data_IF_219168021973
#
_entry.id   IF_219168021973
#
_cell.length_a   1.000
_cell.length_b   1.000
_cell.length_c   1.000
_cell.angle_alpha   90.00
_cell.angle_beta   90.00
_cell.angle_gamma   90.00
#
_symmetry.space_group_name_H-M   'P 1'
#
loop_
_entity.id
_entity.type
_entity.pdbx_description
1 polymer ?
#
# COMPACT_ATOMS: atom_id res chain seq x y z
N UNK A 1 -40.79 -11.12 45.39
CA UNK A 1 -41.02 -9.78 44.82
C UNK A 1 -39.48 -9.65 43.84
N UNK A 2 -40.24 -9.43 42.63
CA UNK A 2 -40.05 -9.07 40.91
C UNK A 2 -39.03 -7.51 41.16
N UNK A 3 -37.76 -6.86 40.57
CA UNK A 3 -37.70 -6.25 40.82
C UNK A 3 -37.98 -5.37 39.34
N UNK A 4 -38.60 -4.59 39.04
CA UNK A 4 -38.29 -3.83 37.64
C UNK A 4 -37.84 -3.69 36.99
N UNK A 5 -37.39 -4.37 36.01
CA UNK A 5 -36.34 -4.51 34.95
C UNK A 5 -35.74 -2.77 34.82
N UNK A 6 -36.32 -1.93 34.41
CA UNK A 6 -35.88 -0.53 34.49
C UNK A 6 -35.35 -0.16 35.68
N UNK A 7 -35.42 -0.37 36.68
CA UNK A 7 -34.60 0.19 38.03
C UNK A 7 -33.40 -0.36 38.53
N UNK A 8 -33.38 -1.63 37.52
CA UNK A 8 -32.12 -2.84 37.36
C UNK A 8 -31.24 -2.34 36.25
N UNK A 9 -31.86 -2.15 35.01
CA UNK A 9 -30.90 -1.05 33.96
C UNK A 9 -30.24 -0.03 34.91
N UNK A 10 -30.80 0.87 34.70
CA UNK A 10 -30.55 2.06 36.08
C UNK A 10 -29.50 2.06 37.28
N UNK A 11 -29.36 0.97 37.93
CA UNK A 11 -29.07 0.88 39.09
C UNK A 11 -27.19 0.31 38.21
N UNK A 12 -27.46 -0.52 37.35
CA UNK A 12 -26.50 -0.98 36.65
C UNK A 12 -25.57 -0.06 35.75
N UNK A 13 -26.16 0.87 35.04
CA UNK A 13 -25.78 2.08 34.64
C UNK A 13 -25.01 2.95 35.45
N UNK A 14 -25.61 3.08 36.63
CA UNK A 14 -25.26 3.83 37.77
C UNK A 14 -23.67 2.99 38.40
N UNK A 15 -23.66 2.32 38.15
CA UNK A 15 -22.56 1.95 39.53
C UNK A 15 -21.39 1.80 38.00
N UNK A 16 -21.45 1.12 36.47
CA UNK A 16 -20.71 1.25 35.54
C UNK A 16 -20.26 2.70 35.53
N UNK A 17 -21.04 3.62 35.68
CA UNK A 17 -20.72 5.36 35.35
C UNK A 17 -19.79 5.80 36.53
N UNK A 18 -20.49 5.47 37.87
CA UNK A 18 -19.57 5.73 38.94
C UNK A 18 -17.61 5.08 38.95
N UNK A 19 -18.29 3.47 38.53
CA UNK A 19 -16.84 2.80 38.23
C UNK A 19 -15.95 3.64 37.16
N UNK A 20 -16.29 4.16 36.50
CA UNK A 20 -15.69 4.49 35.05
C UNK A 20 -14.94 6.19 35.33
N UNK A 21 -15.98 6.81 36.16
CA UNK A 21 -15.65 7.86 36.39
C UNK A 21 -14.33 8.02 37.53
N UNK A 22 -14.40 7.20 38.58
CA UNK A 22 -13.09 6.73 39.54
C UNK A 22 -12.35 6.06 39.09
N UNK A 23 -12.24 5.01 38.19
CA UNK A 23 -10.94 4.90 37.23
C UNK A 23 -10.27 5.28 36.41
N UNK A 24 -11.12 6.39 35.55
CA UNK A 24 -10.58 6.76 34.42
C UNK A 24 -10.07 8.30 34.18
N UNK A 25 -11.02 9.02 35.85
CA UNK A 25 -10.98 10.67 35.80
C UNK A 25 -9.47 11.32 35.79
N UNK A 26 -8.21 10.43 36.16
CA UNK A 26 -6.91 11.18 36.17
C UNK A 26 -6.12 10.06 35.03
N UNK A 27 -7.14 9.62 34.21
CA UNK A 27 -6.23 8.93 32.95
C UNK A 27 -5.73 10.02 32.01
N UNK A 28 -5.19 10.33 31.34
CA UNK A 28 -4.79 10.98 30.16
C UNK A 28 -4.93 10.46 28.99
N UNK A 29 -5.98 9.90 28.41
CA UNK A 29 -6.07 9.27 26.96
C UNK A 29 -6.15 10.51 25.77
N UNK A 30 -5.51 11.36 26.23
CA UNK A 30 -4.82 11.83 24.89
C UNK A 30 -4.32 12.46 24.16
N UNK A 31 -3.28 12.69 25.47
CA UNK A 31 -1.61 13.29 25.28
C UNK A 31 -0.65 11.71 24.91
N UNK A 32 -0.09 12.04 23.79
CA UNK A 32 0.63 10.70 23.75
C UNK A 32 2.16 10.71 24.98
N UNK A 33 1.88 9.42 25.25
CA UNK A 33 3.16 9.29 26.91
C UNK A 33 4.58 10.12 26.03
N UNK A 34 5.54 10.42 27.16
CA UNK A 34 6.85 11.14 26.84
C UNK A 34 7.57 9.69 26.98
N UNK A 35 8.97 9.93 26.01
CA UNK A 35 9.71 8.99 26.19
C UNK A 35 10.56 8.29 27.13
N UNK A 36 10.43 9.07 28.29
CA UNK A 36 10.53 8.94 29.83
C UNK A 36 10.06 8.03 30.49
N UNK A 37 8.16 8.36 30.52
CA UNK A 37 7.10 7.94 30.75
C UNK A 37 7.02 6.34 30.91
N UNK A 38 6.96 5.76 29.38
CA UNK A 38 7.39 4.82 28.75
C UNK A 38 8.63 3.86 29.07
N UNK A 39 9.74 4.94 29.00
CA UNK A 39 10.88 4.12 29.71
C UNK A 39 10.93 3.37 31.31
N UNK A 40 10.04 4.71 32.37
CA UNK A 40 9.46 3.88 33.45
C UNK A 40 8.38 2.87 33.30
N UNK A 41 7.80 2.82 32.83
CA UNK A 41 6.37 1.83 32.32
C UNK A 41 6.94 0.41 32.07
N UNK A 42 7.86 0.27 31.15
CA UNK A 42 8.81 -0.84 30.60
C UNK A 42 9.42 -1.28 31.69
N UNK A 43 10.18 -0.65 32.76
CA UNK A 43 11.23 -0.68 33.86
C UNK A 43 10.00 -1.64 34.82
N UNK A 44 8.77 -0.81 35.24
CA UNK A 44 7.64 -1.37 35.85
C UNK A 44 7.31 -2.87 35.53
N UNK A 45 6.67 -3.00 34.34
CA UNK A 45 6.38 -3.77 33.84
C UNK A 45 7.11 -5.26 33.93
N UNK A 46 8.36 -4.74 33.42
CA UNK A 46 9.81 -6.33 33.57
C UNK A 46 9.72 -6.68 34.98
N UNK A 47 9.25 -5.77 35.99
CA UNK A 47 9.63 -6.71 37.40
C UNK A 47 8.38 -7.31 37.51
N UNK A 48 7.24 -6.50 37.22
CA UNK A 48 5.83 -7.12 37.22
C UNK A 48 5.38 -8.86 36.28
N UNK A 49 6.08 -8.67 35.67
CA UNK A 49 6.24 -9.85 34.58
C UNK A 49 7.31 -10.03 33.71
N UNK A 50 7.82 -10.71 34.76
CA UNK A 50 9.75 -11.04 34.31
C UNK A 50 9.52 -12.19 33.24
N UNK A 51 8.25 -12.54 32.70
CA UNK A 51 8.57 -13.77 32.01
C UNK A 51 7.57 -12.91 30.63
N UNK A 52 7.38 -11.90 30.56
CA UNK A 52 6.84 -11.57 29.49
C UNK A 52 7.49 -11.54 27.95
N UNK A 53 6.98 -11.84 26.82
CA UNK A 53 7.54 -11.89 25.26
C UNK A 53 7.91 -10.18 25.64
N UNK A 54 9.05 -9.95 25.37
CA UNK A 54 9.35 -8.86 25.15
C UNK A 54 10.08 -8.68 23.33
N UNK A 55 8.60 -7.60 23.16
CA UNK A 55 8.23 -7.76 21.60
C UNK A 55 9.82 -7.01 21.34
N UNK A 56 10.65 -8.05 20.18
CA UNK A 56 11.99 -7.97 19.74
C UNK A 56 11.67 -6.70 18.87
N UNK A 57 12.89 -5.70 19.27
CA UNK A 57 13.21 -4.25 18.36
C UNK A 57 12.91 -4.82 17.35
N UNK A 58 12.18 -4.11 15.68
CA UNK A 58 11.95 -4.57 14.37
C UNK A 58 13.33 -4.35 14.19
N UNK A 59 14.04 -4.11 14.62
CA UNK A 59 15.78 -3.80 13.83
C UNK A 59 16.12 -4.98 14.35
N UNK A 60 16.10 -5.77 15.58
CA UNK A 60 17.04 -7.00 15.52
C UNK A 60 16.37 -8.05 15.33
N UNK A 61 14.89 -8.01 15.15
CA UNK A 61 13.97 -9.04 14.54
C UNK A 61 14.60 -9.40 12.84
N UNK A 62 14.57 -8.31 12.13
CA UNK A 62 15.24 -8.18 11.29
C UNK A 62 16.36 -8.44 10.87
N UNK A 63 18.07 -8.14 12.09
CA UNK A 63 19.09 -8.86 12.06
C UNK A 63 18.94 -9.93 12.62
N UNK A 64 18.12 -10.83 13.41
CA UNK A 64 18.29 -11.86 13.60
C UNK A 64 17.11 -13.08 12.47
N UNK A 65 16.43 -12.29 11.56
CA UNK A 65 15.64 -13.33 10.72
C UNK A 65 16.69 -13.43 9.49
N UNK A 66 17.93 -12.34 9.60
CA UNK A 66 19.02 -12.01 8.41
C UNK A 66 20.09 -13.18 9.13
N UNK A 67 19.79 -13.67 9.88
CA UNK A 67 20.87 -14.67 10.84
C UNK A 67 20.31 -16.50 9.90
N UNK A 68 20.48 -17.14 8.91
CA UNK A 68 20.10 -18.32 8.80
C UNK A 68 21.21 -18.78 9.64
N UNK A 69 21.22 -20.38 9.77
CA UNK A 69 22.69 -21.23 10.21
C UNK A 69 23.12 -21.49 9.15
N UNK A 70 24.79 -20.87 8.96
CA UNK A 70 25.58 -21.05 8.15
C UNK A 70 26.47 -19.69 8.10
N UNK A 71 27.31 -20.02 8.80
CA UNK A 71 28.41 -18.39 8.60
C UNK A 71 29.01 -18.38 7.31
N UNK A 72 28.42 -17.85 6.14
CA UNK A 72 29.19 -17.31 4.94
C UNK A 72 29.00 -15.85 5.46
N UNK A 73 30.40 -15.26 4.90
CA UNK A 73 30.27 -13.45 5.03
C UNK A 73 29.74 -12.96 3.82
N UNK A 74 28.23 -12.37 4.22
CA UNK A 74 27.22 -11.83 3.27
C UNK A 74 28.05 -11.10 2.16
N UNK A 75 27.61 -11.55 1.13
CA UNK A 75 28.45 -10.95 -0.44
C UNK A 75 27.98 -9.52 -0.03
N UNK A 76 29.34 -8.75 -0.37
CA UNK A 76 29.36 -6.99 -0.56
C UNK A 76 28.48 -6.31 -0.92
N UNK A 77 27.67 -5.76 -0.57
CA UNK A 77 26.66 -4.86 -1.03
C UNK A 77 26.81 -3.87 -1.81
N UNK A 78 26.62 -3.76 -2.76
CA UNK A 78 27.08 -3.10 -4.52
C UNK A 78 25.69 -2.06 -3.86
N UNK A 79 26.29 -0.59 -3.90
CA UNK A 79 24.82 0.30 -3.76
C UNK A 79 24.81 1.01 -5.03
N UNK A 80 25.25 0.69 -6.09
CA UNK A 80 25.23 1.50 -7.45
C UNK A 80 26.17 3.08 -7.74
N UNK A 81 25.68 3.04 -8.56
CA UNK A 81 26.07 5.07 -8.91
C UNK A 81 24.70 5.73 -8.07
N UNK A 82 25.86 6.85 -7.46
CA UNK A 82 24.94 7.39 -6.48
C UNK A 82 25.17 8.87 -7.30
N UNK A 83 25.73 9.30 -8.58
CA UNK A 83 25.42 10.61 -9.01
C UNK A 83 24.48 10.56 -9.98
N UNK A 84 23.37 9.61 -9.53
CA UNK A 84 22.89 9.76 -11.27
C UNK A 84 21.10 8.93 -10.18
N UNK A 85 19.87 9.78 -10.50
CA UNK A 85 18.86 8.95 -9.88
C UNK A 85 18.71 7.55 -10.49
N UNK A 86 17.98 6.78 -9.15
CA UNK A 86 17.79 5.44 -10.14
C UNK A 86 16.86 5.23 -11.37
N UNK A 87 17.18 4.30 -12.05
CA UNK A 87 16.39 3.63 -12.64
C UNK A 87 15.58 2.78 -12.48
N UNK A 88 14.27 2.00 -13.14
CA UNK A 88 13.74 1.20 -12.26
C UNK A 88 14.80 -0.35 -12.53
N UNK A 89 15.13 -0.87 -13.78
CA UNK A 89 15.88 -1.68 -13.42
C UNK A 89 17.23 -2.13 -12.50
N UNK A 90 17.49 -1.19 -11.55
CA UNK A 90 18.22 -1.12 -11.11
C UNK A 90 18.09 -2.15 -9.58
N UNK A 91 19.03 -3.13 -9.06
CA UNK A 91 18.93 -3.41 -8.08
C UNK A 91 18.23 -5.20 -8.64
N UNK A 92 17.42 -5.01 -9.87
CA UNK A 92 17.67 -6.24 -10.15
C UNK A 92 18.30 -7.48 -10.07
N UNK A 93 19.80 -7.54 -10.54
CA UNK A 93 20.68 -8.26 -10.29
C UNK A 93 20.86 -8.65 -9.24
N UNK A 94 20.86 -8.23 -7.76
CA UNK A 94 21.03 -8.53 -6.39
C UNK A 94 20.18 -9.00 -6.04
N UNK A 95 18.86 -8.99 -6.60
CA UNK A 95 17.68 -9.93 -6.25
C UNK A 95 18.08 -11.14 -6.33
N UNK A 96 18.92 -11.87 -7.35
CA UNK A 96 19.58 -13.38 -6.57
C UNK A 96 20.06 -13.83 -5.82
N UNK A 97 20.78 -12.55 -4.59
CA UNK A 97 21.12 -12.67 -3.28
C UNK A 97 20.42 -12.91 -2.34
N UNK A 98 19.20 -12.49 -2.42
CA UNK A 98 17.76 -12.86 -1.23
C UNK A 98 17.15 -11.51 -0.94
N UNK A 99 16.04 -11.87 -0.28
CA UNK A 99 15.33 -10.96 0.20
C UNK A 99 16.07 -10.35 1.44
N UNK A 100 16.79 -10.98 2.19
CA UNK A 100 17.86 -10.38 3.28
C UNK A 100 19.03 -9.10 2.64
N UNK A 101 19.19 -9.57 1.21
CA UNK A 101 20.41 -8.66 0.91
C UNK A 101 20.24 -7.63 0.69
N UNK A 102 18.72 -7.51 -0.36
CA UNK A 102 17.90 -5.84 -0.73
C UNK A 102 17.38 -5.26 0.65
N UNK A 103 17.03 -5.96 1.58
CA UNK A 103 16.58 -4.88 2.96
C UNK A 103 17.82 -4.65 3.47
N UNK A 104 18.92 -5.13 3.42
CA UNK A 104 20.32 -4.12 4.13
C UNK A 104 20.78 -3.33 3.08
N UNK A 105 20.54 -3.85 1.99
CA UNK A 105 21.02 -2.71 0.48
C UNK A 105 19.65 -1.37 1.04
N UNK A 106 18.64 -1.84 1.30
CA UNK A 106 17.34 -0.23 1.08
C UNK A 106 17.94 0.22 2.43
N UNK A 107 18.21 -0.06 3.54
CA UNK A 107 18.89 0.49 5.14
C UNK A 107 19.96 1.14 4.98
N UNK A 108 21.09 0.80 4.14
CA UNK A 108 22.37 1.57 3.70
C UNK A 108 22.01 2.48 3.22
N UNK A 109 20.95 2.72 1.78
CA UNK A 109 20.89 4.08 1.02
C UNK A 109 19.74 4.58 1.91
N UNK A 110 19.23 4.47 2.74
CA UNK A 110 18.27 5.44 3.54
C UNK A 110 19.45 6.20 4.86
N UNK A 111 20.50 5.24 5.15
CA UNK A 111 21.38 5.90 6.53
C UNK A 111 22.38 6.99 5.48
N UNK A 112 23.14 6.87 4.14
CA UNK A 112 22.96 7.76 3.48
C UNK A 112 22.33 8.69 3.15
N UNK A 113 21.05 8.99 3.55
CA UNK A 113 20.30 9.89 2.81
C UNK A 113 19.94 9.87 1.25
N UNK A 114 19.26 8.50 0.54
CA UNK A 114 19.36 7.65 -0.78
C UNK A 114 17.95 7.60 -0.57
N UNK A 115 16.86 8.40 -0.57
CA UNK A 115 15.25 7.54 -0.28
C UNK A 115 14.84 7.10 -1.59
N UNK A 116 14.75 7.84 -2.47
CA UNK A 116 14.73 7.17 -3.89
C UNK A 116 14.93 6.05 -4.07
N UNK A 117 16.41 5.90 -4.23
CA UNK A 117 17.23 4.28 -3.92
C UNK A 117 16.92 3.04 -3.07
N UNK A 118 16.85 3.45 -1.73
CA UNK A 118 15.98 2.95 -0.72
C UNK A 118 14.62 2.31 -1.25
N UNK A 119 13.74 3.12 -1.56
CA UNK A 119 12.43 2.67 -1.57
C UNK A 119 12.07 1.45 -2.86
N UNK A 120 13.62 2.09 -3.66
CA UNK A 120 13.39 1.06 -5.11
C UNK A 120 13.65 -0.52 -4.84
N UNK A 121 15.02 -0.52 -3.72
CA UNK A 121 15.65 -1.78 -3.17
C UNK A 121 14.59 -2.15 -2.18
N UNK A 122 13.92 -1.83 -1.14
CA UNK A 122 12.76 -2.37 -0.60
C UNK A 122 11.44 -2.68 -1.42
N UNK A 123 10.70 -2.28 -2.94
CA UNK A 123 10.18 -2.55 -3.80
C UNK A 123 10.43 -4.08 -4.13
N UNK A 124 11.96 -4.16 -4.75
CA UNK A 124 12.80 -4.75 -5.27
C UNK A 124 12.59 -6.79 -4.35
N UNK A 125 12.36 -5.82 -2.75
CA UNK A 125 12.39 -7.34 -1.98
C UNK A 125 11.32 -7.72 -2.90
N UNK A 126 10.13 -7.59 -2.64
CA UNK A 126 8.87 -7.95 -3.11
C UNK A 126 8.79 -8.42 -4.27
N UNK A 127 9.63 -7.78 -5.60
CA UNK A 127 9.20 -8.42 -7.09
C UNK A 127 9.85 -9.10 -6.97
N UNK A 128 11.59 -9.31 -6.58
CA UNK A 128 12.24 -10.58 -6.92
C UNK A 128 12.95 -11.25 -6.34
N UNK A 129 12.64 -11.35 -4.87
CA UNK A 129 13.92 -11.66 -3.84
C UNK A 129 13.12 -12.62 -3.16
N UNK A 130 11.52 -12.89 -3.07
CA UNK A 130 10.78 -14.29 -2.87
C UNK A 130 10.66 -14.11 -1.06
N UNK A 131 10.22 -12.78 -0.79
CA UNK A 131 10.35 -12.43 0.84
C UNK A 131 9.67 -13.55 1.96
N UNK A 132 10.51 -14.03 2.55
CA UNK A 132 9.33 -14.73 3.67
C UNK A 132 8.44 -13.56 4.43
N UNK A 133 7.34 -14.64 4.80
CA UNK A 133 6.30 -13.90 5.34
C UNK A 133 6.31 -12.27 6.59
N UNK A 134 7.35 -12.98 7.24
CA UNK A 134 8.09 -11.55 8.38
C UNK A 134 8.61 -10.12 7.60
N UNK A 135 9.42 -10.60 6.65
CA UNK A 135 10.37 -9.64 5.58
C UNK A 135 9.23 -9.31 4.77
N UNK A 136 8.20 -9.59 4.34
CA UNK A 136 7.16 -8.92 3.33
C UNK A 136 6.30 -7.96 4.51
N UNK A 137 6.09 -8.09 5.63
CA UNK A 137 5.35 -7.36 6.86
C UNK A 137 6.51 -5.99 6.86
N UNK A 138 7.79 -6.43 7.26
CA UNK A 138 8.42 -5.21 7.13
C UNK A 138 8.95 -4.46 6.13
N UNK A 139 9.04 -5.11 4.70
CA UNK A 139 9.32 -4.53 3.57
C UNK A 139 7.62 -3.47 3.44
N UNK A 140 6.87 -4.32 3.48
CA UNK A 140 5.62 -2.82 3.37
C UNK A 140 5.68 -1.82 4.39
N UNK A 141 6.29 -1.96 5.72
CA UNK A 141 6.05 -0.95 6.54
C UNK A 141 6.82 -0.08 5.89
N UNK A 142 8.22 -0.39 5.53
CA UNK A 142 9.06 0.65 5.01
C UNK A 142 8.66 1.09 3.62
N UNK A 143 7.80 0.57 2.65
CA UNK A 143 7.97 1.22 1.67
C UNK A 143 6.41 2.34 1.77
N UNK A 144 5.62 1.85 2.61
CA UNK A 144 4.70 3.37 3.24
C UNK A 144 5.38 4.17 3.69
N UNK A 145 6.59 3.74 4.53
CA UNK A 145 6.87 4.99 5.51
C UNK A 145 7.67 6.18 4.49
N UNK A 146 8.78 5.38 3.24
CA UNK A 146 9.41 6.21 2.15
C UNK A 146 8.02 6.61 1.33
N UNK A 147 7.71 6.03 0.72
CA UNK A 147 6.43 7.01 0.01
C UNK A 147 6.23 7.95 0.22
N UNK A 148 5.60 8.14 1.75
CA UNK A 148 5.41 9.70 2.09
C UNK A 148 6.79 10.66 2.05
N UNK A 149 8.19 10.04 1.67
CA UNK A 149 8.96 11.02 2.03
C UNK A 149 9.89 10.92 0.32
N UNK A 150 9.79 9.96 -0.49
CA UNK A 150 10.21 10.37 -1.52
C UNK A 150 9.81 11.20 -2.50
N UNK A 151 10.25 12.08 -3.46
CA UNK A 151 9.28 12.81 -4.49
C UNK A 151 9.04 11.52 -5.47
N UNK A 152 7.44 12.01 -5.76
CA UNK A 152 6.49 11.27 -6.92
C UNK A 152 7.57 11.28 -8.03
N UNK A 153 7.64 9.76 -8.78
CA UNK A 153 8.23 9.50 -9.88
C UNK A 153 7.39 9.83 -10.98
N UNK A 154 7.44 10.77 -11.63
CA UNK A 154 6.73 11.37 -13.39
C UNK A 154 5.68 12.42 -13.22
N UNK A 155 6.50 13.29 -12.48
CA UNK A 155 5.33 14.81 -11.76
C UNK A 155 4.92 15.82 -12.95
N UNK A 156 5.74 14.95 -14.15
CA UNK A 156 5.77 15.81 -15.58
C UNK A 156 4.71 15.34 -16.77
N UNK A 157 3.29 15.86 -17.04
CA UNK A 157 2.66 15.16 -18.12
C UNK A 157 2.92 14.58 -19.35
N UNK A 158 4.31 15.16 -19.69
CA UNK A 158 4.76 13.84 -20.96
C UNK A 158 4.81 12.49 -20.91
N UNK A 159 5.54 11.70 -19.40
CA UNK A 159 5.63 10.68 -19.20
C UNK A 159 4.89 9.65 -18.42
N UNK A 160 3.01 10.09 -18.45
CA UNK A 160 1.92 9.31 -17.82
C UNK A 160 1.49 8.26 -19.07
N UNK A 161 1.74 7.18 -18.57
CA UNK A 161 0.98 6.36 -19.22
C UNK A 161 -0.61 6.02 -18.91
N UNK A 162 -0.93 6.01 -20.06
CA UNK A 162 -2.67 6.10 -19.69
C UNK A 162 -3.35 4.89 -20.46
N UNK A 163 -3.95 4.30 -19.29
CA UNK A 163 -4.16 2.86 -19.25
C UNK A 163 -6.29 3.28 -19.14
N UNK A 164 -7.17 2.34 -19.98
CA UNK A 164 -8.48 2.71 -19.99
C UNK A 164 -8.79 1.05 -19.40
N UNK A 165 -9.35 1.57 -17.85
CA UNK A 165 -10.04 0.25 -17.38
C UNK A 165 -12.21 0.37 -17.57
N UNK A 166 -12.17 -0.72 -18.51
CA UNK A 166 -13.61 -0.62 -18.89
C UNK A 166 -14.30 -1.70 -17.66
N UNK A 167 -15.38 -1.42 -17.83
CA UNK A 167 -16.34 -1.64 -16.72
C UNK A 167 -17.64 -2.19 -17.59
N UNK A 168 -18.40 -3.36 -17.38
CA UNK A 168 -19.43 -3.60 -17.71
C UNK A 168 -20.71 -4.25 -16.61
N UNK A 169 -21.30 -3.92 -16.23
CA UNK A 169 -22.29 -3.85 -15.26
C UNK A 169 -23.98 -3.74 -15.71
N UNK A 170 -24.51 -4.49 -14.79
CA UNK A 170 -25.88 -4.78 -14.83
C UNK A 170 -26.33 -2.81 -14.87
N UNK A 171 -27.38 -2.53 -15.64
CA UNK A 171 -28.13 -1.49 -15.55
C UNK A 171 -28.71 -0.97 -13.88
N UNK A 172 -28.85 -1.18 -13.51
CA UNK A 172 -29.45 -1.65 -12.02
C UNK A 172 -28.32 -1.00 -11.03
N UNK A 173 -27.17 -1.62 -11.24
CA UNK A 173 -25.42 -1.41 -10.66
C UNK A 173 -25.05 -0.40 -10.90
N UNK A 174 -25.24 0.29 -12.16
CA UNK A 174 -24.17 1.42 -12.87
C UNK A 174 -23.89 2.37 -11.86
N UNK A 175 -25.10 3.09 -11.14
CA UNK A 175 -24.81 4.19 -10.41
C UNK A 175 -23.69 3.96 -9.27
N UNK A 176 -24.27 2.81 -8.27
CA UNK A 176 -23.30 2.28 -7.18
C UNK A 176 -21.93 2.18 -7.75
N UNK A 177 -21.78 1.63 -8.43
CA UNK A 177 -20.59 1.16 -8.82
C UNK A 177 -19.39 1.74 -9.51
N UNK A 178 -19.85 3.31 -10.10
CA UNK A 178 -19.14 4.25 -10.76
C UNK A 178 -18.46 5.21 -9.18
N UNK A 179 -19.09 5.22 -8.40
CA UNK A 179 -18.56 5.88 -7.99
C UNK A 179 -17.07 4.91 -7.23
N UNK A 180 -17.72 3.55 -6.52
CA UNK A 180 -16.51 2.77 -6.22
C UNK A 180 -15.12 2.68 -7.35
N UNK A 181 -15.69 2.80 -8.72
CA UNK A 181 -14.90 2.52 -9.39
C UNK A 181 -13.86 4.00 -9.81
N UNK A 182 -14.71 5.04 -9.40
CA UNK A 182 -13.76 6.79 -9.72
C UNK A 182 -12.80 6.60 -8.31
N UNK A 183 -13.26 6.01 -6.89
CA UNK A 183 -12.20 5.97 -5.75
C UNK A 183 -10.61 5.15 -6.39
N UNK A 184 -11.43 3.92 -7.19
CA UNK A 184 -10.20 2.81 -7.40
C UNK A 184 -9.21 3.48 -8.49
N UNK A 185 -9.83 4.18 -9.71
CA UNK A 185 -8.89 4.98 -10.78
C UNK A 185 -8.28 6.03 -9.26
N UNK A 186 -8.32 6.48 -9.10
CA UNK A 186 -7.69 7.53 -7.95
C UNK A 186 -6.36 6.82 -6.51
N UNK A 187 -7.13 5.79 -6.81
CA UNK A 187 -5.96 4.46 -5.49
C UNK A 187 -5.01 4.08 -6.51
N UNK A 188 -5.34 3.82 -7.80
CA UNK A 188 -3.93 3.75 -8.71
C UNK A 188 -3.02 4.34 -9.18
N UNK A 189 -3.74 5.57 -9.67
CA UNK A 189 -2.81 6.84 -9.83
C UNK A 189 -1.88 6.78 -8.68
N UNK A 190 -2.74 7.51 -7.49
CA UNK A 190 -1.36 7.63 -6.37
C UNK A 190 -1.00 6.32 -5.92
N UNK A 191 -1.23 5.18 -6.19
CA UNK A 191 -0.29 4.02 -5.74
C UNK A 191 0.74 3.78 -6.85
N UNK A 192 0.79 4.61 -7.84
CA UNK A 192 1.79 4.88 -9.40
C UNK A 192 2.27 5.83 -9.37
N UNK A 193 2.03 6.63 -7.97
CA UNK A 193 2.85 7.67 -7.65
C UNK A 193 2.58 9.09 -9.38
N UNK A 194 1.50 8.87 -9.72
CA UNK A 194 1.28 9.69 -10.76
C UNK A 194 1.55 8.96 -12.41
N UNK A 195 2.38 8.07 -12.40
CA UNK A 195 2.89 7.11 -13.46
C UNK A 195 1.58 7.05 -14.41
N UNK A 196 0.81 6.55 -13.64
CA UNK A 196 -0.41 5.84 -14.69
C UNK A 196 -1.24 7.16 -14.44
N UNK A 197 -2.17 7.34 -15.62
CA UNK A 197 -3.18 8.05 -15.41
C UNK A 197 -4.40 6.98 -16.49
N UNK A 198 -5.64 6.85 -15.29
CA UNK A 198 -6.76 5.87 -15.21
C UNK A 198 -7.99 6.66 -15.87
N UNK A 199 -8.12 6.13 -17.39
CA UNK A 199 -9.44 6.49 -17.90
C UNK A 199 -11.00 5.28 -17.75
N UNK A 200 -11.58 5.60 -16.92
CA UNK A 200 -12.54 4.58 -16.67
C UNK A 200 -13.98 5.00 -17.80
N UNK A 201 -13.78 3.43 -17.96
CA UNK A 201 -15.24 3.71 -19.52
C UNK A 201 -16.32 2.14 -18.80
N UNK A 202 -17.06 3.13 -17.82
CA UNK A 202 -18.21 2.29 -17.61
C UNK A 202 -19.10 2.30 -18.83
N UNK A 203 -19.95 0.96 -18.50
CA UNK A 203 -21.06 0.33 -19.70
C UNK A 203 -21.86 -0.92 -19.04
N UNK A 204 -23.48 -0.44 -19.75
CA UNK A 204 -24.05 -1.13 -18.84
C UNK A 204 -24.50 -2.27 -20.14
N UNK A 205 -24.59 -3.44 -19.62
CA UNK A 205 -24.81 -5.13 -20.37
C UNK A 205 -26.11 -4.62 -20.88
N UNK A 206 -26.23 -4.47 -22.03
CA UNK A 206 -27.62 -4.98 -22.64
C UNK A 206 -28.40 -6.35 -22.49
N UNK A 207 -29.66 -6.11 -22.14
CA UNK A 207 -30.37 -7.13 -21.70
C UNK A 207 -30.72 -7.97 -23.05
N UNK A 208 -30.36 -9.36 -22.52
CA UNK A 208 -30.10 -10.32 -24.13
C UNK A 208 -28.71 -10.90 -24.25
N UNK A 209 -27.36 -9.78 -23.90
CA UNK A 209 -26.41 -10.73 -24.11
C UNK A 209 -25.59 -11.31 -23.13
N UNK A 210 -26.31 -12.15 -22.32
CA UNK A 210 -25.76 -13.38 -21.65
C UNK A 210 -27.05 -14.03 -20.87
N UNK A 211 -26.35 -15.25 -20.89
CA UNK A 211 -27.72 -16.26 -20.59
C UNK A 211 -27.45 -16.72 -18.95
N UNK A 212 -26.61 -16.29 -18.10
CA UNK A 212 -26.58 -16.01 -16.87
C UNK A 212 -27.80 -15.32 -16.07
N UNK A 213 -28.46 -15.96 -15.50
CA UNK A 213 -30.09 -15.83 -14.93
C UNK A 213 -29.72 -14.86 -13.74
N UNK A 214 -28.00 -14.21 -13.46
CA UNK A 214 -28.01 -13.51 -12.29
C UNK A 214 -27.83 -11.96 -12.62
N UNK A 215 -28.67 -11.23 -12.16
CA UNK A 215 -28.43 -9.76 -12.42
C UNK A 215 -27.09 -8.63 -11.50
N UNK A 216 -26.47 -9.86 -11.40
CA UNK A 216 -24.88 -9.37 -10.65
C UNK A 216 -23.90 -9.35 -10.77
N UNK A 217 -23.21 -9.49 -12.61
CA UNK A 217 -22.72 -9.91 -13.10
C UNK A 217 -21.72 -8.56 -13.45
N UNK A 218 -20.43 -8.71 -13.35
CA UNK A 218 -19.47 -7.63 -13.54
C UNK A 218 -18.40 -8.32 -14.29
N UNK A 219 -18.02 -7.35 -15.62
CA UNK A 219 -17.21 -7.41 -16.84
C UNK A 219 -15.93 -6.55 -15.96
N UNK A 220 -14.79 -6.82 -16.53
CA UNK A 220 -13.33 -5.82 -16.53
C UNK A 220 -12.51 -6.57 -17.29
N UNK A 221 -11.91 -5.38 -17.94
CA UNK A 221 -10.78 -5.57 -18.58
C UNK A 221 -10.23 -4.25 -18.39
N UNK A 222 -8.67 -4.07 -18.50
CA UNK A 222 -7.56 -3.35 -18.89
C UNK A 222 -7.35 -3.10 -20.09
N UNK A 223 -7.15 -1.87 -21.44
CA UNK A 223 -6.40 -2.00 -22.55
C UNK A 223 -5.44 -0.79 -22.25
N UNK A 224 -4.23 -0.29 -23.30
CA UNK A 224 -4.00 0.93 -23.36
C UNK A 224 -5.18 1.64 -24.47
N UNK A 225 -4.30 3.45 -25.06
CA UNK A 225 -5.33 4.27 -24.88
C UNK A 225 -4.91 4.14 -26.30
N UNK A 226 -4.72 3.30 -27.25
CA UNK A 226 -3.81 3.42 -28.56
C UNK A 226 -4.50 2.02 -29.32
N UNK A 227 -5.00 1.94 -30.79
CA UNK A 227 -5.86 0.83 -30.74
C UNK A 227 -4.72 -0.35 -31.34
N UNK A 228 -3.95 -0.18 -30.95
CA UNK A 228 -3.15 -1.36 -31.18
C UNK A 228 -2.11 -1.57 -29.73
N UNK A 229 -2.45 -1.11 -28.68
CA UNK A 229 -2.49 -1.17 -27.02
C UNK A 229 -3.04 -2.95 -26.31
N UNK A 230 -1.93 -3.42 -25.76
CA UNK A 230 -2.08 -4.63 -25.29
C UNK A 230 -3.33 -4.82 -24.52
N UNK A 231 -4.20 -5.40 -24.47
CA UNK A 231 -5.71 -5.48 -23.38
C UNK A 231 -5.50 -7.01 -22.79
N UNK A 232 -6.02 -6.99 -21.94
CA UNK A 232 -6.49 -8.06 -20.76
C UNK A 232 -7.63 -8.66 -21.35
N UNK A 233 -7.35 -10.21 -20.99
CA UNK A 233 -8.39 -10.97 -21.26
C UNK A 233 -9.82 -10.34 -20.22
N UNK A 234 -10.82 -10.39 -20.72
CA UNK A 234 -12.12 -10.01 -20.26
C UNK A 234 -12.13 -11.06 -18.75
N UNK A 235 -12.41 -10.54 -17.46
CA UNK A 235 -12.79 -10.98 -16.44
C UNK A 235 -13.97 -11.16 -15.68
N UNK A 236 -14.57 -11.95 -16.14
CA UNK A 236 -15.83 -12.34 -15.22
C UNK A 236 -16.02 -12.38 -14.28
N UNK A 237 -17.03 -11.81 -13.59
CA UNK A 237 -17.25 -12.39 -11.85
C UNK A 237 -18.70 -11.74 -11.29
N UNK A 238 -19.06 -12.22 -10.81
CA UNK A 238 -20.59 -12.28 -9.65
C UNK A 238 -19.81 -11.59 -8.65
N UNK A 239 -20.50 -9.96 -7.61
CA UNK A 239 -20.62 -9.13 -7.03
C UNK A 239 -21.86 -8.73 -6.55
N UNK A 240 -22.19 -9.50 -5.44
CA UNK A 240 -23.14 -8.79 -4.30
C UNK A 240 -23.37 -7.37 -3.95
N UNK A 241 -24.53 -6.98 -3.79
CA UNK A 241 -24.12 -5.43 -3.25
C UNK A 241 -23.25 -4.86 -2.04
N UNK A 242 -23.20 -5.63 -1.25
CA UNK A 242 -22.63 -5.59 -0.24
C UNK A 242 -21.06 -6.09 0.07
N UNK A 243 -20.76 -6.69 -1.12
CA UNK A 243 -19.66 -7.53 -0.90
C UNK A 243 -18.58 -6.54 -2.21
N UNK A 244 -19.07 -6.25 -3.02
CA UNK A 244 -18.95 -5.56 -4.40
C UNK A 244 -17.14 -4.90 -3.79
N UNK A 245 -17.07 -3.90 -3.06
CA UNK A 245 -16.03 -3.21 -3.24
C UNK A 245 -14.63 -3.75 -2.96
N UNK A 246 -14.57 -5.15 -2.02
CA UNK A 246 -13.23 -5.90 -1.44
C UNK A 246 -13.02 -6.70 -2.82
N UNK A 247 -14.01 -7.58 -3.06
CA UNK A 247 -14.14 -8.72 -4.20
C UNK A 247 -13.29 -7.72 -5.19
N UNK A 248 -14.25 -6.57 -5.79
CA UNK A 248 -13.21 -6.06 -7.39
C UNK A 248 -12.02 -5.55 -6.86
N UNK A 249 -11.74 -4.97 -5.52
CA UNK A 249 -10.09 -4.60 -5.76
C UNK A 249 -9.75 -5.83 -6.36
N UNK A 250 -9.85 -7.47 -5.17
CA UNK A 250 -8.96 -8.50 -5.60
C UNK A 250 -9.11 -8.45 -7.16
N UNK A 251 -10.24 -9.00 -7.39
CA UNK A 251 -9.82 -8.69 -9.27
C UNK A 251 -9.17 -7.66 -9.87
N UNK A 252 -9.42 -6.53 -9.56
CA UNK A 252 -8.65 -5.10 -10.18
C UNK A 252 -7.19 -5.99 -10.11
N UNK A 253 -6.74 -6.08 -8.86
CA UNK A 253 -5.38 -6.48 -8.90
C UNK A 253 -4.77 -7.76 -9.71
N UNK A 254 -5.44 -8.30 -9.45
CA UNK A 254 -5.29 -9.57 -10.38
C UNK A 254 -5.08 -9.10 -12.21
N UNK A 255 -6.04 -8.23 -12.53
CA UNK A 255 -6.45 -7.82 -13.74
C UNK A 255 -4.74 -6.86 -14.11
N UNK A 256 -4.80 -6.06 -13.04
CA UNK A 256 -3.36 -5.31 -12.97
C UNK A 256 -2.11 -5.95 -13.16
N UNK A 257 -2.09 -7.23 -12.46
CA UNK A 257 -0.81 -7.97 -12.62
C UNK A 257 -0.60 -8.57 -13.94
N UNK A 258 -1.96 -8.87 -14.35
CA UNK A 258 -1.89 -9.33 -15.75
C UNK A 258 -1.63 -8.57 -16.95
N UNK A 259 -2.03 -7.37 -17.18
CA UNK A 259 -1.51 -6.48 -17.51
C UNK A 259 -0.22 -6.16 -17.35
N UNK A 260 0.35 -5.72 -16.14
CA UNK A 260 1.85 -5.42 -15.83
C UNK A 260 2.96 -6.27 -16.41
N UNK A 261 2.41 -7.65 -16.59
CA UNK A 261 3.24 -8.56 -17.21
C UNK A 261 3.25 -8.77 -18.48
N UNK A 262 2.78 -7.75 -19.13
CA UNK A 262 2.44 -7.67 -20.75
C UNK A 262 3.37 -6.36 -21.23
N UNK A 263 4.16 -6.18 -19.98
CA UNK A 263 5.34 -5.05 -20.44
C UNK A 263 5.06 -3.18 -20.64
N UNK A 264 5.45 -2.55 -19.28
CA UNK A 264 5.58 -1.15 -19.33
C UNK A 264 7.00 -0.80 -19.09
N UNK A 265 7.23 0.34 -20.28
CA UNK A 265 8.27 1.26 -19.99
C UNK A 265 8.00 2.64 -18.86
N UNK A 266 8.62 2.28 -17.60
CA UNK A 266 8.50 3.32 -16.64
C UNK A 266 9.96 4.06 -16.68
N UNK A 267 10.10 5.20 -17.21
CA UNK A 267 10.98 6.12 -16.85
C UNK A 267 11.22 7.22 -15.59
N UNK A 268 12.20 7.73 -15.04
CA UNK A 268 12.49 8.09 -14.00
C UNK A 268 12.23 9.48 -14.21
N UNK A 269 11.76 10.64 -13.13
CA UNK A 269 11.70 11.92 -13.20
C UNK A 269 12.93 12.68 -14.12
N UNK A 270 12.23 13.68 -14.96
CA UNK A 270 13.77 14.66 -15.01
C UNK A 270 14.48 15.29 -13.97
N UNK A 271 15.82 15.21 -13.87
CA UNK A 271 16.67 16.07 -13.25
C UNK A 271 15.96 18.11 -13.65
N UNK A 272 15.57 18.61 -12.66
CA UNK A 272 15.45 20.10 -12.67
C UNK A 272 13.96 19.88 -13.27
N UNK A 273 12.86 20.27 -12.10
CA UNK A 273 11.52 21.09 -12.43
C UNK A 273 12.02 22.14 -11.03
N UNK A 274 12.92 23.23 -11.07
CA UNK A 274 12.55 23.84 -9.97
C UNK A 274 11.03 24.72 -10.24
N UNK A 275 10.24 24.54 -9.10
CA UNK A 275 9.37 25.27 -8.59
C UNK A 275 9.41 26.55 -9.13
N UNK A 276 9.94 27.67 -9.90
CA UNK A 276 10.48 29.06 -10.02
C UNK A 276 10.11 29.29 -11.45
N UNK A 277 10.20 28.11 -12.38
CA UNK A 277 10.35 28.71 -13.64
C UNK A 277 8.72 28.29 -14.55
N UNK A 278 7.44 28.37 -13.55
CA UNK A 278 5.96 29.02 -14.22
C UNK A 278 5.72 30.22 -14.19
N UNK A 279 6.51 31.44 -14.61
CA UNK A 279 5.91 32.68 -14.51
C UNK A 279 6.06 33.22 -16.07
N UNK A 280 5.16 32.62 -17.08
CA UNK A 280 5.34 32.74 -18.60
C UNK A 280 5.05 34.77 -18.59
N UNK A 281 5.88 35.23 -19.15
CA UNK A 281 5.94 36.69 -18.96
C UNK A 281 4.97 37.16 -19.67
N UNK A 282 3.81 38.12 -18.87
CA UNK A 282 2.04 38.59 -19.79
C UNK A 282 3.12 39.63 -20.65
N UNK A 283 2.98 39.49 -22.01
CA UNK A 283 3.61 40.21 -23.69
C UNK A 283 2.24 41.29 -23.20
N UNK A 284 2.27 42.55 -22.90
CA UNK A 284 1.58 43.63 -23.31
C UNK A 284 1.25 43.85 -24.83
#
# INVERSE_FOLDING_TARGET
MRLPWPIVSIAVCLVALVVWIAGTRDLDFVTPPTERELAELRGRLRVEFPNAPVAPDPYELAADALRGPGFLPAPPIVLGDLSHRPVIDEFIEQAGRGAGHLMRLAALLEERGEPDRALLAWERVLDSAEPNPLQTRVTLSQIRRLRGEAPKWNVGGSQRSEIQLHLMVAKPHLRKLKAVAESFAMEIEEASSGGLAVELRISAIREGGWKTTNHHGVMMRLSGTGDKSPTTAMMVFQAEPGDAPARWRIKLIELLAAHASSGFPLSPPPLDSDPSASADPITV
#
